data_IF_975760514678
#
_entry.id   IF_975760514678
#
_cell.length_a   1.000
_cell.length_b   1.000
_cell.length_c   1.000
_cell.angle_alpha   90.00
_cell.angle_beta   90.00
_cell.angle_gamma   90.00
#
_symmetry.space_group_name_H-M   'P 1'
#
loop_
_entity.id
_entity.type
_entity.pdbx_description
1 polymer ?
#
# COMPACT_ATOMS: atom_id res chain seq x y z
N UNK A 1 9.28 -1.09 42.92
CA UNK A 1 8.55 -1.20 42.20
C UNK A 1 7.88 -0.30 41.07
N UNK A 2 8.40 1.05 41.80
CA UNK A 2 8.46 2.40 41.00
C UNK A 2 9.25 2.12 39.43
N UNK A 3 10.04 1.22 39.60
CA UNK A 3 11.32 1.13 38.30
C UNK A 3 11.11 0.39 37.38
N UNK A 4 9.66 -0.56 37.62
CA UNK A 4 8.82 -1.65 36.77
C UNK A 4 7.67 -0.69 36.18
N UNK A 5 6.94 0.21 36.76
CA UNK A 5 6.25 1.06 36.53
C UNK A 5 6.24 1.57 35.28
N UNK A 6 7.27 2.57 35.59
CA UNK A 6 8.04 3.34 34.38
C UNK A 6 8.64 3.15 33.57
N UNK A 7 9.21 1.47 33.40
CA UNK A 7 9.32 0.64 32.52
C UNK A 7 8.17 0.30 31.53
N UNK A 8 7.02 -0.21 31.96
CA UNK A 8 5.79 -0.50 31.44
C UNK A 8 5.20 0.61 30.75
N UNK A 9 5.03 2.09 31.31
CA UNK A 9 4.19 3.07 30.77
C UNK A 9 5.25 3.61 29.60
N UNK A 10 6.77 3.22 29.79
CA UNK A 10 7.47 3.90 28.59
C UNK A 10 7.09 3.71 27.34
N UNK A 11 7.42 1.83 27.65
CA UNK A 11 6.80 1.13 26.69
C UNK A 11 6.02 1.72 25.78
N UNK A 12 4.49 1.22 26.98
CA UNK A 12 3.07 2.08 26.40
C UNK A 12 3.32 3.41 25.68
N UNK A 13 4.05 4.95 26.06
CA UNK A 13 3.80 5.38 24.99
C UNK A 13 4.48 5.55 23.89
N UNK A 14 5.54 4.87 23.69
CA UNK A 14 6.24 4.52 22.93
C UNK A 14 6.12 3.81 21.74
N UNK A 15 5.45 2.56 22.15
CA UNK A 15 4.30 1.83 20.77
C UNK A 15 3.42 2.81 20.43
N UNK A 16 2.40 3.64 21.38
CA UNK A 16 1.85 4.47 20.83
C UNK A 16 2.42 5.37 20.04
N UNK A 17 3.50 6.24 19.90
CA UNK A 17 4.33 7.06 19.13
C UNK A 17 4.36 6.47 17.99
N UNK A 18 4.92 5.47 17.45
CA UNK A 18 5.22 4.53 16.89
C UNK A 18 4.09 4.14 15.69
N UNK A 19 3.12 3.61 16.81
CA UNK A 19 1.68 3.61 15.68
C UNK A 19 0.99 5.29 15.51
N UNK A 20 0.89 5.86 15.91
CA UNK A 20 1.01 7.08 15.27
C UNK A 20 1.15 7.41 14.37
N UNK A 21 2.81 7.33 14.44
CA UNK A 21 3.19 8.00 13.17
C UNK A 21 3.64 6.81 11.60
N UNK A 22 3.22 5.60 11.85
CA UNK A 22 2.68 4.93 11.61
C UNK A 22 1.54 4.75 10.42
N UNK A 23 0.82 5.11 11.48
CA UNK A 23 -0.82 5.57 10.46
C UNK A 23 -0.34 6.92 9.54
N UNK A 24 0.18 7.82 10.64
CA UNK A 24 0.20 9.19 9.39
C UNK A 24 1.19 9.09 8.10
N UNK A 25 1.93 7.90 8.45
CA UNK A 25 2.84 7.46 6.91
C UNK A 25 1.70 6.84 6.01
N UNK A 26 1.04 5.82 6.76
CA UNK A 26 0.14 5.20 6.16
C UNK A 26 -1.00 6.40 5.14
N UNK A 27 -1.74 7.40 5.93
CA UNK A 27 -2.73 8.76 5.24
C UNK A 27 -1.68 9.62 3.82
N UNK A 28 -1.01 9.50 4.30
CA UNK A 28 0.40 10.00 3.37
C UNK A 28 0.32 9.20 2.15
N UNK A 29 0.75 8.15 2.12
CA UNK A 29 0.77 7.39 0.96
C UNK A 29 -0.41 7.31 0.06
N UNK A 30 -1.74 6.89 0.88
CA UNK A 30 -2.46 6.67 0.58
C UNK A 30 -3.36 7.95 -0.34
N UNK A 31 -3.20 8.86 0.29
CA UNK A 31 -3.28 10.22 -0.31
C UNK A 31 -2.74 10.36 -1.51
N UNK A 32 -1.36 10.46 -1.75
CA UNK A 32 -1.04 10.26 -2.87
C UNK A 32 -0.89 9.53 -3.77
N UNK A 33 -1.38 8.20 -3.62
CA UNK A 33 -1.63 7.04 -4.60
C UNK A 33 -2.79 7.28 -4.91
N UNK A 34 -4.28 7.82 -4.15
CA UNK A 34 -5.35 7.67 -4.60
C UNK A 34 -5.33 9.34 -5.39
N UNK A 35 -4.65 10.26 -5.42
CA UNK A 35 -4.34 11.09 -6.17
C UNK A 35 -3.74 11.12 -7.15
N UNK A 36 -2.79 9.97 -7.47
CA UNK A 36 -2.74 9.73 -8.39
C UNK A 36 -3.48 8.77 -9.25
N UNK A 37 -4.21 7.97 -8.97
CA UNK A 37 -5.12 7.28 -9.64
C UNK A 37 -6.49 7.84 -10.12
N UNK A 38 -6.53 8.57 -9.47
CA UNK A 38 -7.81 9.84 -9.85
C UNK A 38 -7.77 10.57 -10.92
N UNK A 39 -6.26 11.01 -11.27
CA UNK A 39 -5.56 11.84 -11.80
C UNK A 39 -5.33 10.72 -13.52
N UNK A 40 -4.97 9.25 -13.42
CA UNK A 40 -4.75 8.92 -14.44
C UNK A 40 -6.48 8.77 -15.07
N UNK A 41 -7.00 7.89 -13.85
CA UNK A 41 -8.60 7.55 -14.21
C UNK A 41 -9.28 8.62 -14.95
N UNK A 42 -8.83 9.80 -15.09
CA UNK A 42 -9.52 11.44 -15.71
C UNK A 42 -9.13 11.65 -17.05
N UNK A 43 -7.93 11.62 -17.00
CA UNK A 43 -7.28 11.40 -18.52
C UNK A 43 -7.71 10.22 -19.37
N UNK A 44 -8.11 8.86 -18.76
CA UNK A 44 -8.39 7.91 -19.20
C UNK A 44 -9.82 8.37 -20.50
N UNK A 45 -11.04 8.81 -19.16
CA UNK A 45 -12.42 9.70 -19.41
C UNK A 45 -12.23 10.25 -20.86
N UNK A 46 -11.57 11.16 -20.60
CA UNK A 46 -10.90 12.24 -21.49
C UNK A 46 -10.87 11.95 -22.84
N UNK A 47 -10.61 10.70 -23.27
CA UNK A 47 -9.71 10.32 -24.17
C UNK A 47 -8.33 11.26 -24.86
N UNK A 48 -7.76 11.68 -23.20
CA UNK A 48 -7.28 12.63 -24.00
C UNK A 48 -5.54 11.87 -24.31
N UNK A 49 -4.57 11.45 -25.20
CA UNK A 49 -3.39 11.18 -25.39
C UNK A 49 -2.54 11.94 -25.54
N UNK A 50 -2.64 13.31 -24.99
CA UNK A 50 -1.94 14.82 -25.20
C UNK A 50 -1.22 15.43 -23.74
N UNK A 51 -1.66 14.76 -22.79
CA UNK A 51 -1.32 14.82 -21.05
C UNK A 51 -0.29 14.71 -21.40
N UNK A 52 0.11 16.40 -21.26
CA UNK A 52 1.45 16.40 -20.58
C UNK A 52 1.47 16.52 -19.01
N UNK A 53 1.83 15.37 -18.79
CA UNK A 53 2.23 14.95 -17.23
C UNK A 53 3.48 15.75 -17.31
N UNK A 54 3.64 16.70 -15.89
CA UNK A 54 4.50 17.41 -15.43
C UNK A 54 5.39 16.12 -14.77
N UNK A 55 6.61 16.14 -15.92
CA UNK A 55 7.22 14.47 -15.20
C UNK A 55 7.71 15.22 -14.28
N UNK A 56 8.01 16.20 -13.57
CA UNK A 56 8.99 16.48 -12.59
C UNK A 56 7.99 16.19 -11.31
N UNK A 57 6.74 16.32 -11.37
CA UNK A 57 5.19 16.21 -10.38
C UNK A 57 5.15 14.47 -10.10
N UNK A 58 4.85 14.29 -11.10
CA UNK A 58 4.90 12.70 -11.16
C UNK A 58 6.26 11.86 -10.44
N UNK A 59 7.33 12.12 -10.96
CA UNK A 59 8.48 12.10 -9.75
C UNK A 59 8.51 11.82 -8.62
N UNK A 60 8.40 13.54 -8.54
CA UNK A 60 8.00 13.79 -6.69
C UNK A 60 7.50 12.71 -5.98
N UNK A 61 5.85 13.06 -6.75
CA UNK A 61 4.98 11.68 -5.89
C UNK A 61 5.55 10.30 -5.79
N UNK A 62 6.41 9.59 -6.60
CA UNK A 62 6.20 8.06 -6.22
C UNK A 62 7.61 8.09 -5.50
N UNK A 63 8.24 9.24 -5.45
CA UNK A 63 9.37 9.66 -4.56
C UNK A 63 8.79 9.66 -3.11
N UNK A 64 8.34 10.29 -3.02
CA UNK A 64 7.13 10.72 -1.43
C UNK A 64 6.92 8.71 -1.35
N UNK A 65 5.73 8.57 -2.38
CA UNK A 65 5.10 7.42 -1.98
C UNK A 65 6.09 6.43 -1.42
N UNK A 66 7.59 6.46 -2.10
CA UNK A 66 8.54 5.19 -1.76
C UNK A 66 8.97 5.91 -0.43
N UNK A 67 9.58 7.35 -0.32
CA UNK A 67 10.12 6.87 1.06
C UNK A 67 8.40 6.98 1.98
N UNK A 68 7.32 7.40 2.19
CA UNK A 68 6.50 6.54 3.41
C UNK A 68 6.24 5.37 3.05
N UNK A 69 6.65 4.44 1.62
CA UNK A 69 6.48 2.96 2.25
C UNK A 69 7.92 2.89 2.86
N UNK A 70 9.04 3.30 2.51
CA UNK A 70 10.28 2.99 3.89
C UNK A 70 10.00 3.26 5.16
N UNK A 71 9.26 4.00 5.15
CA UNK A 71 8.74 5.22 6.69
C UNK A 71 7.38 3.58 7.16
N UNK A 72 6.68 3.24 6.52
CA UNK A 72 5.79 2.51 7.16
C UNK A 72 6.35 1.17 7.34
N UNK A 73 7.46 0.33 6.64
CA UNK A 73 8.10 -0.91 7.15
C UNK A 73 9.24 -0.56 8.34
N UNK A 74 9.73 0.55 8.63
CA UNK A 74 10.67 0.67 9.43
C UNK A 74 9.66 0.60 10.64
N UNK A 75 8.75 1.79 10.77
CA UNK A 75 7.66 1.80 12.00
C UNK A 75 7.07 0.39 12.13
N UNK A 76 6.62 -0.38 10.68
CA UNK A 76 5.43 -1.79 11.27
C UNK A 76 6.67 -2.41 11.85
N UNK A 77 8.15 -2.69 11.49
CA UNK A 77 9.05 -3.79 12.17
C UNK A 77 8.71 -3.13 13.79
N UNK A 78 9.27 -2.09 13.84
CA UNK A 78 9.20 -1.46 15.20
C UNK A 78 7.95 -1.94 16.14
N UNK A 79 6.73 -1.81 15.28
CA UNK A 79 5.36 -2.42 15.87
C UNK A 79 5.70 -3.86 16.82
N UNK A 80 5.70 -4.42 15.18
CA UNK A 80 5.93 -6.07 15.28
C UNK A 80 6.79 -6.34 16.48
N UNK A 81 8.42 -5.44 16.78
CA UNK A 81 9.17 -6.15 17.54
C UNK A 81 8.29 -5.99 18.91
N UNK A 82 7.92 -4.86 19.42
CA UNK A 82 7.00 -4.01 20.35
C UNK A 82 6.25 -5.14 21.05
N UNK A 83 5.15 -5.27 20.01
CA UNK A 83 4.54 -6.20 20.28
C UNK A 83 4.44 -7.73 20.43
N UNK A 84 5.76 -8.30 19.66
CA UNK A 84 6.36 -9.81 19.97
C UNK A 84 7.13 -9.64 21.38
N UNK A 85 8.11 -8.61 21.74
CA UNK A 85 8.36 -8.57 23.22
C UNK A 85 7.51 -9.09 24.72
N UNK A 86 6.08 -8.30 24.38
CA UNK A 86 5.38 -8.70 25.15
C UNK A 86 4.31 -9.79 25.12
N UNK A 87 4.48 -10.68 23.78
CA UNK A 87 3.69 -11.53 23.73
C UNK A 87 4.19 -13.19 23.18
N UNK A 88 5.78 -12.89 22.74
CA UNK A 88 6.44 -13.89 22.31
C UNK A 88 5.70 -14.11 21.41
N UNK A 89 6.07 -15.74 20.15
CA UNK A 89 6.08 -16.14 19.16
C UNK A 89 4.92 -16.58 18.43
N UNK A 90 3.80 -16.56 19.53
CA UNK A 90 2.59 -16.74 19.60
C UNK A 90 1.91 -15.36 18.63
N UNK A 91 2.35 -14.21 18.97
CA UNK A 91 1.91 -13.32 18.38
C UNK A 91 1.81 -13.14 16.85
N UNK A 92 3.18 -13.81 16.12
CA UNK A 92 3.40 -14.02 14.58
C UNK A 92 2.22 -15.35 13.84
N UNK A 93 1.83 -16.12 15.00
CA UNK A 93 0.32 -16.70 14.71
C UNK A 93 -0.86 -16.35 14.31
N UNK A 94 -0.90 -14.66 14.90
CA UNK A 94 -1.89 -14.19 14.37
C UNK A 94 -2.34 -13.84 12.87
N UNK A 95 -3.82 -14.56 12.02
CA UNK A 95 -3.65 -14.45 10.53
C UNK A 95 -3.71 -13.63 10.23
N UNK A 96 -4.40 -12.15 11.23
CA UNK A 96 -4.51 -10.53 10.32
C UNK A 96 -3.19 -9.78 10.84
N UNK A 97 -1.87 -10.38 11.69
CA UNK A 97 -0.56 -9.99 11.13
C UNK A 97 0.19 -10.21 10.07
N UNK A 98 -0.07 -11.61 9.79
CA UNK A 98 0.20 -12.51 8.36
C UNK A 98 0.02 -11.59 7.04
N UNK A 99 -1.49 -11.78 7.21
CA UNK A 99 -2.59 -10.72 6.06
C UNK A 99 -1.38 -9.57 5.35
N UNK A 100 -1.36 -8.62 6.68
CA UNK A 100 -0.82 -7.40 6.83
C UNK A 100 0.93 -7.69 6.12
N UNK A 101 1.91 -8.35 6.67
CA UNK A 101 2.70 -8.50 6.05
C UNK A 101 2.82 -9.07 4.84
N UNK A 102 1.94 -10.20 4.28
CA UNK A 102 2.16 -10.63 3.10
C UNK A 102 1.69 -9.23 2.10
N UNK A 103 0.62 -8.54 2.50
CA UNK A 103 0.05 -7.39 1.25
C UNK A 103 1.20 -6.29 0.80
N UNK A 104 2.15 -6.26 2.36
CA UNK A 104 2.96 -5.05 2.13
C UNK A 104 3.79 -5.59 2.00
N UNK A 105 4.66 -6.63 2.18
CA UNK A 105 5.42 -7.41 0.82
C UNK A 105 5.25 -7.53 -0.40
N UNK A 106 3.35 -7.86 -1.02
CA UNK A 106 3.15 -7.58 -2.43
C UNK A 106 3.56 -6.29 -2.75
N UNK A 107 3.08 -5.24 -2.20
CA UNK A 107 2.48 -3.82 -2.47
C UNK A 107 4.23 -3.49 -2.57
N UNK A 108 5.08 -4.03 -2.08
CA UNK A 108 6.52 -3.68 -2.12
C UNK A 108 7.20 -4.19 -3.43
N UNK A 109 7.08 -5.41 -4.12
CA UNK A 109 7.26 -6.09 -5.17
C UNK A 109 6.50 -5.81 -6.01
N UNK A 110 5.23 -4.77 -6.07
CA UNK A 110 4.18 -4.13 -6.95
C UNK A 110 5.61 -2.77 -7.72
N UNK A 111 5.65 -2.22 -6.50
CA UNK A 111 5.92 -1.21 -6.84
C UNK A 111 7.40 -1.30 -7.35
N UNK A 112 8.49 -2.01 -7.14
CA UNK A 112 9.61 -1.93 -7.56
C UNK A 112 9.17 -2.04 -9.52
N UNK A 113 8.37 -3.46 -9.99
CA UNK A 113 8.00 -3.24 -10.85
C UNK A 113 7.26 -1.95 -11.89
N UNK A 114 6.59 -1.38 -10.96
CA UNK A 114 5.83 -0.16 -11.83
C UNK A 114 7.33 0.66 -11.77
N UNK A 115 8.34 0.85 -11.03
CA UNK A 115 9.07 2.07 -11.00
C UNK A 115 10.00 1.53 -11.91
N UNK A 116 10.42 0.07 -12.36
CA UNK A 116 11.70 -0.48 -13.12
C UNK A 116 10.78 -0.48 -14.45
N UNK A 117 9.49 -1.20 -14.75
CA UNK A 117 8.51 -1.24 -16.01
C UNK A 117 8.24 -0.35 -16.76
N UNK A 118 7.13 -0.16 -15.58
CA UNK A 118 5.65 0.43 -15.98
C UNK A 118 6.15 1.94 -16.38
N UNK A 119 6.70 2.62 -15.36
CA UNK A 119 7.03 4.00 -14.93
C UNK A 119 7.86 4.69 -16.43
N UNK A 120 9.16 3.96 -16.60
CA UNK A 120 9.53 4.38 -18.03
C UNK A 120 8.99 4.10 -19.31
N UNK A 121 8.10 3.33 -19.37
CA UNK A 121 7.28 3.27 -20.78
C UNK A 121 6.36 4.11 -20.72
N UNK A 122 5.69 4.34 -19.44
CA UNK A 122 4.94 5.53 -19.88
C UNK A 122 5.22 7.05 -19.47
N UNK A 123 6.50 7.07 -19.53
CA UNK A 123 7.24 8.52 -20.00
C UNK A 123 7.72 8.56 -21.21
N UNK A 124 8.03 7.71 -21.86
CA UNK A 124 8.35 7.61 -23.11
C UNK A 124 7.02 7.37 -24.20
N UNK A 125 6.00 7.08 -23.93
CA UNK A 125 4.72 7.02 -24.59
C UNK A 125 3.92 8.15 -24.10
N UNK A 126 3.76 9.10 -23.63
CA UNK A 126 3.03 10.50 -23.07
C UNK A 126 1.78 9.44 -22.24
N UNK A 127 1.58 8.70 -22.71
CA UNK A 127 -0.32 8.02 -22.07
C UNK A 127 -0.47 6.51 -22.32
N UNK A 128 -1.13 6.24 -21.04
CA UNK A 128 -1.21 4.89 -21.26
C UNK A 128 -1.79 4.36 -22.52
N UNK A 129 -2.62 5.00 -23.01
CA UNK A 129 -3.27 4.49 -24.30
C UNK A 129 -2.43 4.45 -25.42
N UNK A 130 -1.31 4.95 -25.20
CA UNK A 130 0.10 5.00 -26.42
C UNK A 130 0.78 4.21 -26.17
N UNK A 131 0.89 3.08 -25.20
CA UNK A 131 1.65 1.74 -24.55
C UNK A 131 1.20 1.19 -25.58
N UNK A 132 2.14 -0.25 -25.55
CA UNK A 132 1.99 -1.77 -26.68
C UNK A 132 0.33 -2.44 -25.52
N UNK A 133 0.17 -2.99 -26.26
CA UNK A 133 -1.23 -3.88 -24.90
C UNK A 133 -0.86 -4.14 -23.75
N UNK A 134 0.54 -5.11 -24.19
CA UNK A 134 1.06 -6.26 -22.87
C UNK A 134 1.20 -5.08 -22.03
N UNK A 135 1.49 -3.85 -22.35
CA UNK A 135 2.70 -2.82 -21.19
C UNK A 135 1.73 -2.38 -20.90
N UNK A 136 0.53 -1.98 -21.30
CA UNK A 136 -0.57 -1.36 -20.99
C UNK A 136 -1.43 -2.24 -19.72
N UNK A 137 -1.56 -3.77 -20.36
CA UNK A 137 -2.33 -4.27 -19.51
C UNK A 137 -1.64 -4.68 -17.81
N UNK A 138 -0.41 -4.83 -18.38
CA UNK A 138 0.91 -4.64 -16.91
C UNK A 138 0.07 -3.54 -15.90
N UNK A 139 0.24 -2.43 -16.91
CA UNK A 139 0.19 -1.05 -15.99
C UNK A 139 -0.95 -0.70 -15.65
N UNK A 140 -2.31 -1.42 -16.14
CA UNK A 140 -3.65 -1.14 -15.25
C UNK A 140 -3.64 -2.48 -14.58
N UNK A 141 -3.06 -3.67 -14.13
CA UNK A 141 -3.08 -4.84 -12.77
C UNK A 141 -2.46 -4.05 -12.30
N UNK A 142 -0.97 -3.64 -12.23
CA UNK A 142 -0.10 -3.34 -11.24
C UNK A 142 -0.80 -2.08 -10.93
N UNK A 143 -1.66 -1.16 -10.96
CA UNK A 143 -1.98 0.22 -10.40
C UNK A 143 -3.18 -0.36 -9.74
N UNK A 144 -4.27 -1.51 -10.37
CA UNK A 144 -5.34 -1.87 -9.40
C UNK A 144 -4.76 -2.68 -8.71
N UNK A 145 -3.76 -3.25 -8.47
CA UNK A 145 -3.18 -4.55 -7.24
C UNK A 145 -2.61 -3.27 -6.60
N UNK A 146 -1.86 -1.76 -6.59
CA UNK A 146 -1.14 -1.36 -5.77
C UNK A 146 -2.59 -0.26 -5.05
N UNK A 147 -3.35 0.29 -5.64
CA UNK A 147 -4.40 0.62 -5.37
C UNK A 147 -5.11 0.24 -4.05
N UNK A 148 -5.91 -1.59 -4.63
CA UNK A 148 -6.64 -2.12 -3.87
C UNK A 148 -5.67 -2.66 -2.45
N UNK A 149 -4.17 -2.44 -2.46
CA UNK A 149 -3.60 -3.40 -1.36
C UNK A 149 -3.33 -2.04 -0.64
N UNK A 150 -3.22 -0.82 -0.98
CA UNK A 150 -3.40 0.16 -0.23
C UNK A 150 -4.57 0.22 0.99
N UNK A 151 -5.48 0.76 0.27
CA UNK A 151 -6.71 0.34 0.89
C UNK A 151 -7.22 -0.68 1.83
N UNK A 152 -6.51 -2.19 1.72
CA UNK A 152 -7.37 -2.91 2.21
C UNK A 152 -5.75 -2.81 2.96
N UNK A 153 -4.87 -2.67 3.30
CA UNK A 153 -3.77 -2.85 4.40
C UNK A 153 -3.89 -2.23 5.36
N UNK A 154 -5.13 -0.55 4.89
CA UNK A 154 -5.09 -0.05 6.11
C UNK A 154 -6.92 0.00 7.05
N UNK A 155 -7.47 -1.11 5.98
CA UNK A 155 -8.42 -1.51 6.49
C UNK A 155 -8.47 -2.70 7.87
N UNK A 156 -7.23 -3.59 7.15
CA UNK A 156 -6.82 -4.52 8.42
C UNK A 156 -6.26 -3.43 9.51
N UNK A 157 -5.51 -2.47 8.53
CA UNK A 157 -4.69 -1.31 9.85
C UNK A 157 -5.98 -1.25 11.16
N UNK A 158 -7.06 -0.72 10.77
CA UNK A 158 -7.88 -0.22 11.74
C UNK A 158 -9.11 -1.16 12.35
N UNK A 159 -9.36 -2.36 11.42
CA UNK A 159 -10.00 -4.05 12.06
C UNK A 159 -9.24 -4.56 13.42
N UNK A 160 -9.73 -4.07 14.39
CA UNK A 160 -9.41 -4.56 15.79
C UNK A 160 -9.71 -5.68 15.84
N UNK A 161 -11.40 -6.13 16.03
CA UNK A 161 -11.86 -7.06 16.11
C UNK A 161 -11.36 -7.58 14.95
N UNK A 162 -11.10 -7.90 13.80
CA UNK A 162 -10.51 -8.87 13.28
C UNK A 162 -9.68 -10.15 13.46
N UNK A 163 -8.71 -9.47 14.35
CA UNK A 163 -7.43 -10.45 15.26
C UNK A 163 -8.46 -11.60 16.09
N UNK A 164 -7.45 -12.33 15.57
CA UNK A 164 -8.17 -13.59 15.67
C UNK A 164 -9.14 -14.34 15.86
N UNK A 165 -10.05 -13.46 14.65
CA UNK A 165 -11.99 -13.60 15.01
C UNK A 165 -11.73 -14.75 13.59
N UNK A 166 -11.23 -14.37 12.35
CA UNK A 166 -11.05 -14.96 10.82
C UNK A 166 -9.55 -15.39 10.86
N UNK A 167 -9.92 -16.84 10.04
CA UNK A 167 -8.69 -17.39 9.60
C UNK A 167 -7.78 -16.25 8.49
N UNK A 168 -6.72 -17.48 7.90
CA UNK A 168 -5.85 -16.30 6.62
C UNK A 168 -6.38 -15.88 5.60
N UNK A 169 -7.09 -17.07 5.25
CA UNK A 169 -7.89 -17.54 4.18
C UNK A 169 -9.05 -16.55 3.75
N UNK A 170 -10.16 -16.53 4.58
CA UNK A 170 -11.20 -15.53 5.06
C UNK A 170 -10.42 -14.20 5.10
N UNK A 171 -9.52 -13.65 5.38
CA UNK A 171 -8.96 -12.25 5.75
C UNK A 171 -8.62 -11.92 4.44
N UNK A 172 -7.93 -13.20 3.28
CA UNK A 172 -7.68 -12.89 2.54
C UNK A 172 -8.72 -13.23 0.73
N UNK A 173 -9.75 -13.67 1.40
CA UNK A 173 -10.43 -13.81 0.21
C UNK A 173 -11.28 -12.70 -0.90
N UNK A 174 -11.38 -11.85 0.11
CA UNK A 174 -11.99 -10.75 -0.85
C UNK A 174 -10.74 -9.92 -1.68
N UNK A 175 -9.78 -9.96 -1.24
CA UNK A 175 -8.79 -9.46 -1.28
C UNK A 175 -8.08 -9.23 -3.53
N UNK A 176 -7.90 -11.07 -3.89
CA UNK A 176 -7.75 -10.76 -4.96
C UNK A 176 -9.15 -11.00 -5.93
N UNK A 177 -10.50 -10.67 -5.47
CA UNK A 177 -11.67 -10.65 -6.03
C UNK A 177 -11.76 -9.08 -6.19
N UNK A 178 -11.03 -8.27 -5.15
CA UNK A 178 -11.38 -6.62 -5.67
C UNK A 178 -9.63 -6.31 -6.63
N UNK A 179 -8.73 -6.79 -6.60
CA UNK A 179 -7.97 -6.66 -7.37
C UNK A 179 -8.30 -6.96 -9.25
N UNK A 180 -8.88 -8.13 -9.07
CA UNK A 180 -9.39 -8.60 -10.59
C UNK A 180 -10.67 -7.74 -10.65
N UNK A 181 -11.87 -7.06 -9.72
CA UNK A 181 -13.09 -6.35 -9.81
C UNK A 181 -11.78 -4.77 -10.41
N UNK A 182 -11.28 -4.66 -9.76
CA UNK A 182 -10.43 -3.25 -10.03
C UNK A 182 -9.86 -3.09 -11.65
N UNK A 183 -9.22 -4.07 -11.69
CA UNK A 183 -8.29 -4.45 -13.07
C UNK A 183 -9.83 -3.77 -14.21
N UNK A 184 -10.44 -5.34 -14.15
CA UNK A 184 -11.68 -5.23 -15.22
C UNK A 184 -11.99 -3.77 -15.20
N UNK A 185 -12.26 -3.20 -14.33
CA UNK A 185 -12.97 -1.37 -14.23
C UNK A 185 -12.28 -1.11 -15.04
N UNK A 186 -10.92 -0.85 -15.09
CA UNK A 186 -9.66 -0.19 -15.85
C UNK A 186 -9.42 -0.78 -16.94
N UNK A 187 -9.87 -2.32 -17.41
CA UNK A 187 -9.58 -2.22 -18.96
C UNK A 187 -11.08 -1.55 -19.58
N UNK A 188 -11.93 -1.80 -19.25
CA UNK A 188 -13.30 -1.23 -19.53
C UNK A 188 -13.10 0.69 -19.68
N UNK A 189 -12.06 1.13 -19.18
CA UNK A 189 -11.92 2.48 -19.60
C UNK A 189 -11.04 3.01 -20.62
N UNK A 190 -10.46 1.75 -21.25
CA UNK A 190 -9.12 1.56 -22.02
C UNK A 190 -9.23 1.38 -23.61
#
# INVERSE_FOLDING_TARGET
>A
MELSMFSSSTVEYVRLGVVYFHLIACCVAIGLVLTSDIAMVKQLLKGDASGHHDDAHMESLQKTVSLALVALWITGIGIVGIDYAGKGMEYFLNPKLQAKIGIVVLLTFNGFLLHSAVLPALKKAGSLLNLSFSLRMLALFSGALSAVSWFYAAMLGVGRPLAWKYSLVELLAAYPVLIVGGFGAMVLLT
#
